data_IF_246752490323
#
_entry.id   IF_246752490323
#
_cell.length_a   1.000
_cell.length_b   1.000
_cell.length_c   1.000
_cell.angle_alpha   90.00
_cell.angle_beta   90.00
_cell.angle_gamma   90.00
#
_symmetry.space_group_name_H-M   'P 1'
#
loop_
_entity.id
_entity.type
_entity.pdbx_description
1 polymer ?
#
# COMPACT_ATOMS: atom_id res chain seq x y z
N UNK A 1 -1.46 20.88 7.21
CA UNK A 1 -1.67 20.46 5.86
C UNK A 1 -0.23 21.00 4.91
N UNK A 2 0.65 20.20 4.33
CA UNK A 2 1.80 20.56 3.92
C UNK A 2 1.50 21.15 2.82
N UNK A 3 2.06 22.44 2.57
CA UNK A 3 1.69 23.29 1.25
C UNK A 3 3.02 23.24 0.24
N UNK A 4 3.51 21.78 -0.40
CA UNK A 4 4.83 22.25 -1.24
C UNK A 4 4.09 23.22 -2.07
N UNK A 5 4.85 24.22 -2.24
CA UNK A 5 5.25 24.78 -3.47
C UNK A 5 6.35 24.83 -4.34
N UNK A 6 5.95 23.61 -5.35
CA UNK A 6 7.22 23.57 -6.28
C UNK A 6 6.72 24.44 -7.44
N UNK A 7 7.61 25.11 -7.68
CA UNK A 7 7.88 25.93 -9.17
C UNK A 7 8.56 25.49 -10.24
N UNK A 8 9.58 24.31 -9.93
CA UNK A 8 9.81 23.74 -10.89
C UNK A 8 9.25 22.76 -11.52
N UNK A 9 9.30 23.06 -13.09
CA UNK A 9 8.57 22.22 -13.96
C UNK A 9 8.86 21.10 -14.39
N UNK A 10 8.13 19.87 -14.30
CA UNK A 10 8.56 18.62 -15.07
C UNK A 10 7.78 18.25 -16.31
N UNK A 11 8.63 17.61 -17.21
CA UNK A 11 8.21 17.35 -18.44
C UNK A 11 8.86 16.08 -18.52
N UNK A 12 7.35 15.10 -19.24
CA UNK A 12 8.24 14.00 -19.14
C UNK A 12 8.62 12.95 -20.27
N UNK A 13 9.75 12.88 -20.61
CA UNK A 13 10.55 12.60 -21.65
C UNK A 13 10.41 11.15 -22.46
N UNK A 14 10.24 9.94 -21.29
CA UNK A 14 10.62 9.00 -21.73
C UNK A 14 9.79 7.98 -20.46
N UNK A 15 9.11 6.51 -20.78
CA UNK A 15 9.05 5.66 -19.94
C UNK A 15 9.19 4.27 -20.26
N UNK A 16 9.83 3.67 -19.34
CA UNK A 16 9.97 1.88 -19.64
C UNK A 16 9.61 1.35 -19.04
N UNK A 17 8.77 0.17 -19.39
CA UNK A 17 7.84 -0.65 -18.73
C UNK A 17 7.99 -2.32 -18.64
N UNK A 18 8.37 -2.62 -17.28
CA UNK A 18 8.87 -4.04 -17.56
C UNK A 18 7.87 -4.91 -17.01
N UNK A 19 6.90 -5.11 -17.53
CA UNK A 19 6.20 -6.39 -17.13
C UNK A 19 6.19 -7.42 -16.69
N UNK A 20 5.63 -7.89 -15.30
CA UNK A 20 5.91 -8.86 -14.27
C UNK A 20 4.98 -10.20 -15.31
N UNK A 21 5.46 -11.36 -15.05
CA UNK A 21 4.99 -11.96 -14.83
C UNK A 21 3.88 -13.00 -13.79
N UNK A 22 3.05 -13.48 -13.99
CA UNK A 22 2.15 -13.92 -12.91
C UNK A 22 3.32 -14.59 -12.27
N UNK A 23 3.42 -14.10 -10.92
CA UNK A 23 4.15 -14.48 -9.50
C UNK A 23 3.23 -15.35 -8.37
N UNK A 24 3.96 -16.69 -8.67
CA UNK A 24 2.98 -17.43 -7.82
C UNK A 24 3.75 -17.00 -6.10
N UNK A 25 2.31 -17.50 -5.33
CA UNK A 25 2.62 -16.82 -3.81
C UNK A 25 2.66 -18.28 -3.42
N UNK A 26 3.82 -18.09 -1.99
CA UNK A 26 4.29 -19.45 -1.18
C UNK A 26 2.80 -19.78 -0.55
N UNK A 27 1.93 -19.53 -0.20
CA UNK A 27 1.18 -19.78 0.26
C UNK A 27 -0.44 -18.74 -0.50
N UNK A 28 -1.43 -19.53 -0.74
CA UNK A 28 -2.75 -18.77 -0.95
C UNK A 28 -3.38 -17.84 -0.06
N UNK A 29 -3.61 -16.20 -0.78
CA UNK A 29 -3.91 -15.29 -0.38
C UNK A 29 -4.92 -14.78 -0.36
N UNK A 30 -5.41 -14.48 1.08
CA UNK A 30 -7.55 -13.60 1.12
C UNK A 30 -7.41 -12.89 2.15
N UNK A 31 -8.06 -11.71 1.49
CA UNK A 31 -8.60 -11.07 3.12
C UNK A 31 -9.67 -9.81 2.92
N UNK A 32 -10.34 -9.37 3.43
CA UNK A 32 -11.61 -9.11 3.87
C UNK A 32 -12.16 -8.42 2.07
N UNK A 33 -11.22 -7.66 1.70
CA UNK A 33 -11.97 -7.47 0.53
C UNK A 33 -12.01 -8.86 -1.14
N UNK A 34 -11.20 -9.75 -0.79
CA UNK A 34 -11.07 -10.73 -1.28
C UNK A 34 -10.18 -11.56 -1.40
N UNK A 35 -9.79 -12.65 -2.23
CA UNK A 35 -8.85 -13.22 -2.53
C UNK A 35 -7.97 -13.10 -3.60
N UNK A 36 -6.75 -12.75 -3.58
CA UNK A 36 -5.56 -12.89 -4.63
C UNK A 36 -5.23 -14.59 -5.14
N UNK A 37 -6.05 -15.38 -4.83
CA UNK A 37 -5.76 -16.53 -5.04
C UNK A 37 -4.40 -17.43 -4.89
N UNK A 38 -4.01 -17.90 -5.87
CA UNK A 38 -2.54 -18.44 -6.25
C UNK A 38 -1.23 -17.85 -6.36
N UNK A 39 -1.67 -16.52 -7.00
CA UNK A 39 -1.11 -15.88 -7.61
C UNK A 39 -1.46 -14.49 -7.33
N UNK A 40 0.13 -13.82 -7.43
CA UNK A 40 0.38 -11.79 -7.33
C UNK A 40 -0.51 -11.50 -8.09
N UNK A 41 -1.11 -10.10 -8.06
CA UNK A 41 -1.68 -9.43 -9.08
C UNK A 41 -0.51 -8.92 -10.14
N UNK A 42 -1.15 -8.92 -11.79
CA UNK A 42 -0.12 -8.47 -12.60
C UNK A 42 0.04 -7.24 -12.41
N UNK A 43 1.42 -6.69 -12.07
CA UNK A 43 1.53 -5.34 -12.23
C UNK A 43 3.36 -5.41 -13.06
N UNK A 44 3.50 -4.10 -13.23
CA UNK A 44 4.96 -4.20 -13.69
C UNK A 44 5.94 -2.91 -13.10
N UNK A 45 7.05 -3.03 -13.31
CA UNK A 45 7.80 -1.72 -12.63
C UNK A 45 7.84 -1.03 -13.82
N UNK A 46 7.99 0.57 -13.53
CA UNK A 46 7.95 1.56 -14.80
C UNK A 46 9.28 2.26 -14.11
N UNK A 47 9.81 3.13 -14.94
CA UNK A 47 10.85 3.72 -15.32
C UNK A 47 10.03 4.83 -15.99
N UNK A 48 10.54 6.54 -15.12
CA UNK A 48 9.47 7.52 -15.66
C UNK A 48 10.96 8.56 -15.33
N UNK A 49 11.00 9.23 -16.89
CA UNK A 49 12.37 9.94 -16.64
C UNK A 49 11.60 11.30 -17.29
N UNK A 50 12.52 12.24 -16.38
CA UNK A 50 12.08 14.40 -16.68
C UNK A 50 13.22 14.19 -18.13
N UNK A 51 13.07 15.86 -18.22
CA UNK A 51 13.77 16.63 -19.08
C UNK A 51 15.32 16.47 -18.83
N UNK A 52 15.38 16.54 -17.48
CA UNK A 52 16.82 16.51 -16.73
C UNK A 52 17.68 15.36 -16.45
N UNK A 53 16.80 14.34 -16.57
CA UNK A 53 17.19 12.98 -16.66
C UNK A 53 17.43 12.11 -15.64
N UNK A 54 16.17 12.70 -14.44
CA UNK A 54 15.97 12.29 -13.25
C UNK A 54 15.20 11.16 -13.53
N UNK A 55 14.79 10.20 -12.87
CA UNK A 55 14.38 8.94 -12.85
C UNK A 55 13.35 8.09 -12.26
N UNK A 56 11.69 8.17 -11.90
CA UNK A 56 11.08 7.85 -10.85
C UNK A 56 11.01 6.25 -10.81
N UNK A 57 11.11 5.24 -10.16
CA UNK A 57 11.06 3.99 -10.24
C UNK A 57 9.86 3.42 -9.26
N UNK A 58 8.64 2.99 -10.01
CA UNK A 58 7.45 2.42 -9.06
C UNK A 58 7.03 1.10 -9.68
N UNK A 59 6.09 0.20 -8.61
CA UNK A 59 5.47 -1.16 -9.39
C UNK A 59 3.97 0.00 -9.43
N UNK A 60 3.61 -0.27 -10.89
CA UNK A 60 1.87 0.16 -11.52
C UNK A 60 1.60 -0.89 -11.82
N UNK A 61 0.13 -1.16 -12.03
CA UNK A 61 -0.78 -1.74 -12.94
C UNK A 61 -1.27 -1.17 -14.44
N UNK A 62 -1.51 -2.26 -15.04
CA UNK A 62 -1.69 -1.82 -16.36
C UNK A 62 -2.51 -0.47 -17.02
N UNK A 63 -3.27 -0.05 -15.69
CA UNK A 63 -4.51 1.16 -16.26
C UNK A 63 -2.95 2.23 -16.28
N UNK A 64 -2.16 2.27 -15.44
CA UNK A 64 -1.34 3.42 -14.86
C UNK A 64 -0.63 3.81 -16.47
N UNK A 65 -0.47 2.64 -17.54
CA UNK A 65 0.43 2.63 -18.56
C UNK A 65 -0.56 2.59 -19.63
N UNK A 66 -1.69 2.65 -19.49
CA UNK A 66 -2.91 2.61 -21.01
C UNK A 66 -3.35 4.35 -20.24
N UNK A 67 -3.97 4.62 -19.27
CA UNK A 67 -4.51 5.71 -19.01
C UNK A 67 -3.54 6.88 -18.80
N UNK A 68 -3.02 6.57 -17.30
CA UNK A 68 -2.27 7.94 -17.35
C UNK A 68 -0.49 8.48 -18.07
N UNK A 69 0.05 7.25 -18.61
CA UNK A 69 1.36 7.85 -19.10
C UNK A 69 0.41 8.49 -20.59
N UNK A 70 -0.30 8.24 -21.33
CA UNK A 70 -0.73 9.30 -22.54
C UNK A 70 -1.00 10.14 -22.12
N UNK A 71 -0.90 10.77 -20.74
CA UNK A 71 -1.73 12.23 -20.02
C UNK A 71 -0.54 13.02 -19.77
N UNK A 72 0.77 12.50 -20.05
CA UNK A 72 2.02 13.01 -19.58
C UNK A 72 2.95 13.14 -20.36
N UNK A 73 3.36 12.29 -21.42
CA UNK A 73 4.05 12.11 -22.38
C UNK A 73 3.35 12.48 -23.54
N UNK A 74 2.92 13.54 -23.45
CA UNK A 74 2.43 14.55 -24.33
C UNK A 74 3.16 15.86 -24.74
N UNK A 75 4.20 15.70 -23.96
CA UNK A 75 5.43 16.58 -24.62
C UNK A 75 5.08 18.36 -24.03
N UNK A 76 4.20 18.25 -22.96
CA UNK A 76 3.21 19.60 -22.56
C UNK A 76 4.69 19.06 -20.90
N UNK A 77 4.54 20.95 -20.50
CA UNK A 77 5.73 20.83 -19.18
C UNK A 77 5.22 21.62 -17.93
N UNK A 78 4.57 21.08 -16.91
CA UNK A 78 3.77 21.72 -15.67
C UNK A 78 4.79 21.28 -14.79
N UNK A 79 4.40 22.43 -13.40
CA UNK A 79 4.83 22.45 -11.98
C UNK A 79 3.94 21.28 -11.19
N UNK A 80 4.51 21.39 -10.79
CA UNK A 80 3.80 20.00 -9.48
C UNK A 80 2.13 20.15 -9.97
N UNK A 81 1.89 21.08 -9.12
CA UNK A 81 0.61 21.44 -8.95
C UNK A 81 -0.16 21.77 -9.91
N UNK A 82 0.66 22.06 -11.51
CA UNK A 82 -0.19 21.97 -12.78
C UNK A 82 -0.74 20.64 -13.11
N UNK A 83 0.33 20.14 -13.07
CA UNK A 83 0.19 18.45 -13.31
C UNK A 83 -1.33 17.97 -12.48
N UNK A 84 -1.24 18.28 -11.12
CA UNK A 84 -2.12 17.64 -9.99
C UNK A 84 -3.23 18.21 -10.64
N UNK A 85 -3.97 19.27 -10.50
CA UNK A 85 -4.76 20.14 -10.99
C UNK A 85 -5.13 19.24 -12.76
N UNK A 86 -4.48 19.11 -13.22
CA UNK A 86 -4.64 18.90 -14.70
C UNK A 86 -5.44 17.41 -14.73
N UNK A 87 -4.92 16.62 -13.51
CA UNK A 87 -5.02 15.12 -13.62
C UNK A 87 -6.86 14.92 -12.99
N UNK A 88 -6.35 15.76 -11.79
CA UNK A 88 -7.82 15.61 -11.30
C UNK A 88 -8.55 16.45 -12.18
N UNK A 89 -8.90 16.65 -12.51
CA UNK A 89 -10.06 17.43 -13.52
C UNK A 89 -10.66 16.31 -14.82
N UNK A 90 -9.61 15.30 -15.54
CA UNK A 90 -9.37 14.52 -16.22
C UNK A 90 -10.34 13.28 -15.34
N UNK A 91 -9.79 12.89 -14.11
CA UNK A 91 -9.91 11.50 -13.62
C UNK A 91 -11.34 12.01 -12.46
N UNK A 92 -11.70 13.15 -12.09
CA UNK A 92 -12.72 13.27 -11.19
C UNK A 92 -14.01 12.60 -11.30
N UNK A 93 -14.73 12.71 -12.20
CA UNK A 93 -16.01 11.54 -12.90
C UNK A 93 -15.49 10.40 -12.63
N UNK A 94 -14.69 9.46 -12.30
CA UNK A 94 -14.46 8.17 -11.67
C UNK A 94 -14.28 7.68 -10.39
N UNK A 95 -14.47 8.99 -9.54
CA UNK A 95 -14.31 9.47 -8.23
C UNK A 95 -13.35 9.08 -7.94
N UNK A 96 -12.83 9.46 -6.14
CA UNK A 96 -11.19 9.06 -5.70
C UNK A 96 -11.24 8.09 -4.96
N UNK A 97 -12.19 7.33 -4.91
CA UNK A 97 -12.00 6.11 -4.69
C UNK A 97 -11.57 4.48 -5.62
N UNK A 98 -11.77 4.86 -6.90
CA UNK A 98 -11.75 4.18 -7.89
C UNK A 98 -9.83 3.86 -8.23
N UNK A 99 -9.69 3.12 -9.11
CA UNK A 99 -8.47 2.77 -9.06
C UNK A 99 -7.13 3.77 -10.20
N UNK A 100 -8.43 4.48 -10.58
CA UNK A 100 -7.59 6.05 -11.19
C UNK A 100 -7.00 6.76 -10.61
N UNK A 101 -7.53 7.20 -8.51
CA UNK A 101 -6.89 7.67 -7.17
C UNK A 101 -5.43 7.27 -7.47
N UNK A 102 -5.52 5.85 -7.66
CA UNK A 102 -4.19 5.19 -6.95
C UNK A 102 -3.44 5.19 -8.16
N UNK A 103 -4.07 5.36 -9.70
CA UNK A 103 -2.98 5.76 -10.24
C UNK A 103 -2.53 6.99 -10.57
N UNK A 104 -3.48 7.99 -10.12
CA UNK A 104 -2.67 9.29 -10.21
C UNK A 104 -1.95 9.57 -8.52
N UNK A 105 -2.19 9.00 -7.74
CA UNK A 105 -1.13 8.83 -6.47
C UNK A 105 -0.08 8.20 -6.79
N UNK A 106 0.44 7.22 -7.71
CA UNK A 106 1.13 6.62 -8.31
C UNK A 106 2.18 7.64 -8.98
N UNK A 107 1.59 8.34 -10.18
CA UNK A 107 2.41 9.61 -10.60
C UNK A 107 2.57 10.27 -9.53
N UNK A 108 2.17 10.94 -8.42
CA UNK A 108 2.44 11.71 -7.78
C UNK A 108 3.41 11.73 -6.54
N UNK A 109 3.42 10.33 -6.83
CA UNK A 109 5.01 10.11 -5.86
C UNK A 109 5.67 10.20 -6.81
N UNK A 110 5.89 9.87 -7.95
CA UNK A 110 6.95 9.39 -8.95
C UNK A 110 7.28 11.33 -9.31
N UNK A 111 6.23 12.05 -9.21
CA UNK A 111 6.89 14.10 -9.50
C UNK A 111 7.62 14.03 -8.09
N UNK A 112 7.16 13.84 -6.53
CA UNK A 112 7.94 13.99 -5.90
C UNK A 112 9.51 13.48 -5.64
N UNK A 113 9.74 12.20 -6.27
CA UNK A 113 10.77 11.32 -6.23
C UNK A 113 11.42 12.36 -7.28
N UNK A 114 11.54 12.54 -8.18
CA UNK A 114 12.28 13.28 -9.22
C UNK A 114 12.17 14.55 -8.99
N UNK A 115 11.98 15.61 -8.25
CA UNK A 115 11.53 16.80 -7.33
C UNK A 115 12.88 16.83 -6.25
N UNK A 116 12.50 15.16 -5.61
CA UNK A 116 14.02 15.44 -4.48
C UNK A 116 14.94 14.71 -5.51
N UNK A 117 15.17 14.37 -6.38
CA UNK A 117 16.30 13.94 -7.11
C UNK A 117 17.05 14.73 -7.73
N UNK A 118 16.63 16.38 -8.24
CA UNK A 118 17.10 17.37 -8.41
C UNK A 118 17.04 17.86 -7.56
N UNK A 119 16.46 18.13 -5.98
CA UNK A 119 17.10 18.85 -5.10
C UNK A 119 18.13 17.60 -4.24
N UNK A 120 18.56 16.93 -4.87
CA UNK A 120 19.72 16.37 -4.23
C UNK A 120 19.79 15.46 -3.00
N UNK A 121 18.18 15.42 -2.38
CA UNK A 121 17.75 14.87 -1.19
C UNK A 121 16.91 13.44 -0.90
N UNK A 122 17.19 12.66 -0.32
CA UNK A 122 16.39 11.46 -0.15
C UNK A 122 14.66 12.66 0.20
N UNK A 123 13.94 11.63 -0.69
CA UNK A 123 12.39 11.93 -0.17
C UNK A 123 11.83 12.29 0.89
N UNK A 124 12.19 11.73 2.02
CA UNK A 124 11.66 11.66 3.13
C UNK A 124 12.55 12.83 3.80
N UNK A 125 13.59 13.43 3.42
CA UNK A 125 14.33 14.57 3.60
C UNK A 125 13.67 15.35 2.64
N UNK A 126 13.23 15.62 1.54
CA UNK A 126 12.85 16.41 0.50
C UNK A 126 11.26 16.49 0.92
N UNK A 127 10.57 15.87 1.66
CA UNK A 127 9.30 16.05 2.20
C UNK A 127 9.39 16.63 3.51
N UNK A 128 10.26 17.18 4.39
CA UNK A 128 10.51 17.68 5.61
C UNK A 128 11.14 16.64 6.92
N UNK A 129 10.61 15.55 6.39
CA UNK A 129 10.92 14.53 7.45
C UNK A 129 12.28 14.61 8.56
N UNK A 130 11.89 14.45 9.52
CA UNK A 130 13.06 14.84 10.87
C UNK A 130 13.68 13.44 11.02
N UNK A 131 13.03 12.56 11.21
CA UNK A 131 13.75 10.88 11.31
C UNK A 131 14.66 10.43 9.87
N UNK A 132 15.31 9.73 10.45
CA UNK A 132 16.31 8.60 8.58
C UNK A 132 15.52 7.22 9.07
N UNK A 133 14.40 6.86 9.79
CA UNK A 133 13.77 5.33 10.22
C UNK A 133 12.61 5.64 10.68
N UNK A 134 11.53 4.40 10.52
CA UNK A 134 10.20 4.00 11.00
C UNK A 134 10.00 2.83 11.34
N UNK A 135 9.33 3.14 12.79
CA UNK A 135 9.58 1.27 12.97
C UNK A 135 8.32 0.63 12.05
N UNK A 136 9.09 -0.39 11.47
CA UNK A 136 8.67 -1.39 10.82
C UNK A 136 7.25 -2.72 11.49
N UNK A 137 6.46 -3.02 11.11
CA UNK A 137 5.75 -4.35 11.36
C UNK A 137 5.66 -5.24 10.16
N UNK A 138 5.58 -6.73 10.49
CA UNK A 138 5.59 -7.95 9.86
C UNK A 138 3.96 -7.65 9.28
N UNK A 139 3.38 -7.61 8.04
CA UNK A 139 2.24 -7.86 7.75
C UNK A 139 2.04 -9.47 7.14
N UNK A 140 1.02 -10.38 7.25
CA UNK A 140 0.46 -10.95 6.44
C UNK A 140 -0.36 -12.12 6.72
N UNK A 141 -0.44 -13.46 7.06
CA UNK A 141 -1.98 -13.90 7.49
C UNK A 141 -3.00 -13.93 6.94
N UNK A 142 -2.67 -14.71 5.63
CA UNK A 142 -4.63 -14.61 5.47
C UNK A 142 -5.48 -15.61 5.84
N UNK A 143 -6.41 -15.20 5.38
CA UNK A 143 -7.56 -15.86 5.90
C UNK A 143 -8.09 -17.08 5.82
N UNK A 144 -7.14 -17.45 4.50
CA UNK A 144 -7.32 -18.64 4.13
C UNK A 144 -6.52 -19.79 4.74
N UNK A 145 -5.66 -19.43 6.02
CA UNK A 145 -4.77 -20.36 6.51
C UNK A 145 -5.43 -20.82 7.77
N UNK A 146 -5.33 -21.83 8.19
CA UNK A 146 -5.67 -22.36 9.52
C UNK A 146 -4.84 -22.01 11.02
N UNK A 147 -5.33 -21.94 12.11
CA UNK A 147 -5.08 -21.01 13.18
C UNK A 147 -4.04 -21.43 13.84
N UNK A 148 -3.07 -22.93 13.35
CA UNK A 148 -1.66 -23.33 13.72
C UNK A 148 -1.05 -21.95 12.41
N UNK A 149 -1.52 -22.25 11.32
CA UNK A 149 -0.39 -22.18 10.35
C UNK A 149 -0.27 -20.20 10.43
N UNK A 150 -1.12 -19.61 11.15
CA UNK A 150 -1.36 -18.57 11.22
C UNK A 150 -0.07 -18.32 12.22
N UNK A 151 -0.48 -18.73 13.50
CA UNK A 151 0.43 -18.80 14.75
C UNK A 151 2.01 -19.00 14.42
N UNK A 152 1.83 -19.73 13.78
CA UNK A 152 3.75 -20.39 13.14
C UNK A 152 4.04 -19.52 12.36
N UNK A 153 3.32 -18.46 11.49
CA UNK A 153 3.89 -17.69 10.71
C UNK A 153 3.86 -16.23 11.39
N UNK A 154 3.02 -15.88 12.35
CA UNK A 154 2.93 -14.79 13.72
C UNK A 154 4.27 -14.73 14.63
N UNK A 155 5.08 -16.29 14.89
CA UNK A 155 5.74 -16.58 15.99
C UNK A 155 7.46 -16.07 14.69
N UNK A 156 7.30 -17.45 13.56
CA UNK A 156 8.45 -16.76 12.57
C UNK A 156 8.81 -15.15 12.57
N UNK A 157 7.63 -14.61 12.45
CA UNK A 157 7.89 -13.22 12.96
C UNK A 157 8.66 -12.49 13.56
N UNK A 158 8.28 -12.60 14.56
CA UNK A 158 8.92 -12.19 15.90
C UNK A 158 10.48 -12.64 15.99
N UNK A 159 10.74 -13.82 15.48
CA UNK A 159 12.54 -14.52 15.39
C UNK A 159 12.74 -13.91 14.89
N UNK A 160 12.50 -13.59 13.24
CA UNK A 160 12.89 -12.72 12.36
C UNK A 160 13.39 -11.26 12.89
N UNK A 161 12.75 -11.05 13.94
CA UNK A 161 13.34 -9.53 15.14
C UNK A 161 12.48 -8.68 14.79
N UNK A 162 10.82 -8.79 14.40
CA UNK A 162 9.70 -7.79 14.42
C UNK A 162 9.45 -8.07 15.75
N UNK A 163 8.68 -7.02 16.64
CA UNK A 163 8.52 -6.26 17.53
C UNK A 163 6.75 -5.91 17.34
N UNK A 164 6.21 -5.89 16.16
CA UNK A 164 4.83 -5.91 15.82
C UNK A 164 4.31 -6.90 14.91
N UNK A 165 3.56 -7.47 14.80
CA UNK A 165 3.15 -8.51 13.53
C UNK A 165 2.00 -8.44 13.06
N UNK A 166 0.82 -8.04 11.86
CA UNK A 166 -0.35 -8.03 11.38
C UNK A 166 -0.99 -9.25 10.82
N UNK A 167 -2.28 -9.24 11.26
CA UNK A 167 -2.51 -10.64 10.00
C UNK A 167 -4.11 -10.17 9.64
N UNK A 168 -4.85 -10.84 8.97
CA UNK A 168 -6.39 -10.54 8.09
C UNK A 168 -7.43 -11.01 9.55
N UNK A 169 -8.26 -10.18 9.48
CA UNK A 169 -9.58 -10.52 10.25
C UNK A 169 -10.98 -10.35 9.02
N UNK A 170 -11.90 -10.52 9.93
CA UNK A 170 -13.24 -10.60 8.76
C UNK A 170 -13.35 -11.74 7.70
N UNK A 171 -13.33 -12.96 8.40
CA UNK A 171 -13.30 -14.02 7.82
C UNK A 171 -14.98 -14.43 7.82
N UNK A 172 -15.65 -15.84 7.02
CA UNK A 172 -16.26 -15.91 6.01
C UNK A 172 -17.39 -14.32 6.25
N UNK A 173 -16.54 -13.17 4.79
CA UNK A 173 -17.10 -11.95 4.73
C UNK A 173 -17.81 -11.19 5.52
N UNK A 174 -17.04 -11.36 6.74
CA UNK A 174 -17.06 -10.41 8.08
C UNK A 174 -18.41 -10.98 9.08
N UNK A 175 -18.67 -12.30 8.57
CA UNK A 175 -19.96 -12.86 9.19
C UNK A 175 -19.36 -13.60 11.18
N UNK A 176 -17.85 -14.06 10.77
CA UNK A 176 -17.59 -14.99 11.61
C UNK A 176 -16.59 -14.51 12.78
N UNK A 177 -16.99 -13.76 13.52
CA UNK A 177 -16.03 -12.60 14.50
C UNK A 177 -15.71 -13.62 15.23
N UNK A 178 -16.52 -14.82 15.67
CA UNK A 178 -15.62 -15.89 16.98
C UNK A 178 -14.73 -16.70 16.21
N UNK A 179 -14.09 -16.92 14.77
CA UNK A 179 -12.93 -17.45 14.53
C UNK A 179 -12.14 -16.46 14.37
N UNK A 180 -12.15 -15.28 14.07
CA UNK A 180 -11.13 -14.07 14.24
C UNK A 180 -11.02 -13.80 16.03
N UNK A 181 -11.71 -13.57 16.69
CA UNK A 181 -11.35 -13.72 18.23
C UNK A 181 -10.51 -14.85 18.54
N UNK A 182 -10.74 -16.41 18.40
CA UNK A 182 -10.23 -17.15 18.78
C UNK A 182 -8.37 -17.27 17.85
N UNK A 183 -8.88 -16.65 16.77
CA UNK A 183 -7.40 -16.69 15.82
C UNK A 183 -5.86 -15.78 16.68
N UNK A 184 -6.64 -14.61 16.88
CA UNK A 184 -6.31 -13.45 18.25
C UNK A 184 -6.27 -14.20 19.37
N UNK A 185 -6.59 -14.69 19.83
CA UNK A 185 -6.57 -14.84 21.26
C UNK A 185 -5.23 -16.27 21.00
N UNK A 186 -5.29 -17.10 20.30
CA UNK A 186 -4.25 -17.56 19.95
C UNK A 186 -2.66 -17.53 19.56
N UNK A 187 -2.90 -16.26 18.62
CA UNK A 187 -1.37 -15.62 18.33
C UNK A 187 -1.16 -14.41 19.46
N UNK A 188 -1.91 -14.01 20.50
CA UNK A 188 -0.83 -13.56 21.38
C UNK A 188 -1.00 -14.16 22.39
N UNK A 189 -1.37 -15.54 22.83
CA UNK A 189 -1.05 -16.38 23.54
C UNK A 189 0.31 -16.82 23.37
N UNK A 190 0.70 -17.22 21.76
CA UNK A 190 2.18 -17.39 20.83
C UNK A 190 3.07 -16.46 21.41
N UNK A 191 3.18 -15.52 20.89
CA UNK A 191 3.77 -14.03 20.31
C UNK A 191 4.10 -13.19 22.24
N UNK A 192 2.97 -13.37 23.16
CA UNK A 192 3.35 -13.05 24.24
C UNK A 192 2.88 -11.41 24.23
N UNK A 193 2.57 -10.74 25.61
CA UNK A 193 2.42 -9.46 25.61
C UNK A 193 3.19 -7.90 25.45
N UNK A 194 4.53 -8.77 25.06
CA UNK A 194 5.93 -7.23 24.64
C UNK A 194 5.71 -7.46 23.04
N UNK A 195 4.59 -7.77 22.26
CA UNK A 195 4.62 -7.79 20.88
C UNK A 195 3.67 -7.16 20.57
N UNK A 196 3.38 -6.06 19.56
CA UNK A 196 2.84 -5.35 19.30
C UNK A 196 1.69 -6.72 18.25
N UNK A 197 0.50 -6.37 18.44
CA UNK A 197 -0.60 -7.74 17.53
C UNK A 197 -1.18 -6.38 16.56
N UNK A 198 -1.57 -6.25 15.66
CA UNK A 198 -2.49 -5.57 14.79
C UNK A 198 -3.54 -6.22 13.98
N UNK A 199 -4.83 -6.39 13.76
CA UNK A 199 -5.56 -6.87 12.81
C UNK A 199 -6.10 -5.84 11.81
N UNK A 200 -6.36 -6.85 10.77
CA UNK A 200 -6.73 -5.41 9.36
C UNK A 200 -7.97 -6.02 9.12
N UNK A 201 -9.00 -5.86 8.99
CA UNK A 201 -10.40 -6.47 8.46
C UNK A 201 -10.72 -5.95 6.71
N UNK A 202 -9.79 -4.93 6.43
CA UNK A 202 -9.87 -4.49 4.77
C UNK A 202 -11.25 -4.05 4.30
N UNK A 203 -11.83 -3.31 5.31
CA UNK A 203 -13.34 -2.27 4.91
C UNK A 203 -14.34 -3.36 5.12
N UNK A 204 -13.77 -4.46 5.68
CA UNK A 204 -14.90 -5.81 5.04
C UNK A 204 -16.32 -5.60 6.63
N UNK A 205 -15.53 -4.44 7.41
CA UNK A 205 -17.01 -4.26 8.16
C UNK A 205 -17.52 -2.97 8.63
N UNK A 206 -18.76 -2.42 8.27
CA UNK A 206 -19.79 -0.76 8.71
C UNK A 206 -19.15 -0.66 9.77
N UNK A 207 -19.40 0.49 10.25
CA UNK A 207 -19.27 1.15 11.51
C UNK A 207 -19.54 0.36 12.96
N UNK A 208 -20.54 -0.17 13.11
CA UNK A 208 -21.01 -0.94 14.62
C UNK A 208 -20.54 -2.39 14.67
N UNK A 209 -20.22 -3.17 13.35
CA UNK A 209 -19.74 -4.10 13.34
C UNK A 209 -18.25 -4.03 13.78
N UNK A 210 -17.33 -2.83 13.18
CA UNK A 210 -15.93 -2.85 13.59
C UNK A 210 -16.01 -2.24 14.91
N UNK A 211 -17.28 -1.73 15.52
CA UNK A 211 -16.50 -0.85 16.73
C UNK A 211 -16.97 -2.04 18.09
N UNK A 212 -18.29 -3.08 17.25
CA UNK A 212 -18.53 -4.07 18.19
C UNK A 212 -17.31 -5.49 18.26
N UNK A 213 -16.51 -5.73 17.21
CA UNK A 213 -15.43 -6.43 17.16
C UNK A 213 -14.23 -5.63 18.10
N UNK A 214 -13.90 -4.19 17.66
CA UNK A 214 -12.82 -3.14 18.63
C UNK A 214 -12.93 -4.22 20.59
N UNK A 215 -14.22 -3.59 20.73
CA UNK A 215 -14.51 -3.94 21.98
C UNK A 215 -14.54 -5.28 23.01
N UNK A 216 -14.49 -6.55 21.69
CA UNK A 216 -14.26 -7.74 21.70
C UNK A 216 -12.73 -8.50 21.91
N UNK A 217 -12.00 -7.21 21.42
CA UNK A 217 -10.87 -7.54 21.26
C UNK A 217 -10.07 -6.56 22.29
N UNK A 218 -10.69 -5.78 23.37
CA UNK A 218 -9.93 -5.04 24.38
C UNK A 218 -8.92 -6.16 25.42
N UNK A 219 -9.50 -7.35 25.68
CA UNK A 219 -8.59 -8.58 26.32
C UNK A 219 -7.49 -8.62 25.71
N UNK A 220 -7.48 -8.39 24.16
CA UNK A 220 -6.28 -9.08 23.86
C UNK A 220 -5.18 -7.90 23.45
N UNK A 221 -5.33 -6.64 24.04
CA UNK A 221 -4.26 -5.31 23.51
C UNK A 221 -4.01 -4.90 22.17
N UNK A 222 -4.90 -5.49 21.55
CA UNK A 222 -4.11 -4.50 20.01
C UNK A 222 -3.63 -3.27 19.80
#
# INVERSE_FOLDING_TARGET
>A
MFTFSFEDKIKFTKAVYYHSHKIPLPKPFKDGTGGMGKFAPEQGCIELYDQEGACAHLTVGPGFVTDILPMVLNGEEHSYNEWRNSLYWKIRNAGFQSEKAVEVGQLDLMMLDILAQRAKKPLHRFMGATKDWAQAYKGGGSLLLEDNELVEDMVRYVEEGYTTVKFKVGSNDGTDMERDLRRIEKVRKAVGDKIGVAVDCNQRWDVDSAYKFAKLCEPYHL
#
